data_IF_359086803047
#
_entry.id   IF_359086803047
#
_cell.length_a   1.000
_cell.length_b   1.000
_cell.length_c   1.000
_cell.angle_alpha   90.00
_cell.angle_beta   90.00
_cell.angle_gamma   90.00
#
_symmetry.space_group_name_H-M   'P 1'
#
loop_
_entity.id
_entity.type
_entity.pdbx_description
1 polymer ?
#
# COMPACT_ATOMS: atom_id res chain seq x y z
N UNK A 1 -11.82 0.30 -4.63
CA UNK A 1 -11.82 0.19 -6.51
C UNK A 1 -11.18 -1.06 -6.51
N UNK A 2 -12.18 -1.77 -7.55
CA UNK A 2 -11.60 -2.87 -8.17
C UNK A 2 -9.96 -2.75 -9.06
N UNK A 3 -9.01 -2.99 -8.56
CA UNK A 3 -8.10 -3.01 -9.58
C UNK A 3 -7.92 -4.10 -10.73
N UNK A 4 -8.38 -3.09 -12.21
CA UNK A 4 -8.63 -3.84 -12.95
C UNK A 4 -7.43 -4.20 -14.02
N UNK A 5 -6.95 -5.74 -14.15
CA UNK A 5 -5.71 -5.96 -14.76
C UNK A 5 -5.75 -6.06 -16.29
N UNK A 6 -5.37 -5.59 -17.85
CA UNK A 6 -5.71 -5.43 -18.85
C UNK A 6 -4.35 -7.00 -19.30
N UNK A 7 -5.02 -7.76 -20.09
CA UNK A 7 -4.23 -8.27 -20.72
C UNK A 7 -4.03 -7.58 -22.40
N UNK A 8 -2.53 -7.38 -22.62
CA UNK A 8 -2.01 -6.86 -23.49
C UNK A 8 -1.32 -7.70 -24.62
N UNK A 9 -2.05 -7.84 -25.71
CA UNK A 9 -0.47 -8.31 -26.97
C UNK A 9 0.28 -7.50 -27.16
N UNK A 10 1.18 -7.59 -26.24
CA UNK A 10 2.50 -6.67 -26.24
C UNK A 10 2.74 -5.83 -27.12
N UNK A 11 3.17 -4.38 -27.03
CA UNK A 11 3.27 -3.64 -28.25
C UNK A 11 5.06 -3.64 -28.23
N UNK A 12 5.10 -4.73 -29.25
CA UNK A 12 6.42 -4.97 -29.57
C UNK A 12 6.57 -4.08 -31.01
N UNK A 13 7.40 -3.04 -30.57
CA UNK A 13 7.69 -2.04 -30.75
C UNK A 13 7.19 -0.91 -32.25
N UNK A 14 5.74 -1.02 -32.15
CA UNK A 14 5.33 -0.02 -32.94
C UNK A 14 3.81 0.51 -32.03
N UNK A 15 4.17 1.72 -31.38
CA UNK A 15 2.93 2.64 -31.54
C UNK A 15 2.47 3.15 -32.72
N UNK A 16 1.41 2.89 -33.49
CA UNK A 16 1.02 3.97 -34.39
C UNK A 16 0.31 4.74 -34.09
N UNK A 17 1.20 6.16 -34.45
CA UNK A 17 0.53 7.33 -33.82
C UNK A 17 -1.30 7.32 -33.97
N UNK A 18 -1.74 7.58 -33.54
CA UNK A 18 -2.95 7.98 -33.78
C UNK A 18 -4.06 6.77 -33.16
N UNK A 19 -3.59 5.54 -32.90
CA UNK A 19 -4.60 4.54 -32.60
C UNK A 19 -4.17 3.78 -31.25
N UNK A 20 -5.40 4.42 -30.05
CA UNK A 20 -5.01 3.69 -28.77
C UNK A 20 -5.84 2.31 -28.89
N UNK A 21 -5.53 1.23 -28.77
CA UNK A 21 -5.67 -0.11 -28.96
C UNK A 21 -5.77 -0.31 -27.38
N UNK A 22 -7.19 -0.15 -26.53
CA UNK A 22 -7.06 -0.51 -24.95
C UNK A 22 -7.15 -2.13 -25.10
N UNK A 23 -6.31 -2.27 -23.79
CA UNK A 23 -6.56 -3.80 -23.90
C UNK A 23 -7.74 -4.13 -23.05
N UNK A 24 -8.22 -5.31 -23.07
CA UNK A 24 -9.21 -5.81 -23.02
C UNK A 24 -9.03 -5.84 -20.95
N UNK A 25 -9.95 -5.40 -19.97
CA UNK A 25 -10.15 -5.74 -18.87
C UNK A 25 -10.60 -6.45 -18.62
N UNK A 26 -9.25 -7.38 -17.71
CA UNK A 26 -9.50 -8.64 -16.61
C UNK A 26 -10.03 -8.47 -14.91
N UNK A 27 -11.27 -8.82 -15.10
CA UNK A 27 -11.93 -8.12 -13.84
C UNK A 27 -11.13 -9.58 -12.82
N UNK A 28 -10.90 -9.20 -11.76
CA UNK A 28 -10.51 -10.51 -10.64
C UNK A 28 -11.52 -11.53 -10.27
N UNK A 29 -11.28 -12.71 -9.86
CA UNK A 29 -11.87 -13.84 -9.37
C UNK A 29 -12.38 -14.48 -10.28
N UNK A 30 -12.17 -14.36 -11.59
CA UNK A 30 -12.79 -15.51 -12.49
C UNK A 30 -11.83 -16.43 -13.09
N UNK A 31 -12.02 -17.09 -13.93
CA UNK A 31 -10.87 -17.80 -14.61
C UNK A 31 -11.21 -17.36 -16.23
N UNK A 32 -9.97 -17.40 -17.16
CA UNK A 32 -9.99 -17.07 -18.46
C UNK A 32 -9.45 -17.84 -19.71
N UNK A 33 -9.61 -18.17 -20.62
CA UNK A 33 -9.18 -19.29 -21.72
C UNK A 33 -8.30 -17.90 -22.23
N UNK A 34 -7.25 -18.64 -22.88
CA UNK A 34 -6.14 -17.35 -23.81
C UNK A 34 -5.44 -18.40 -24.37
N UNK A 35 -5.18 -18.00 -25.27
CA UNK A 35 -3.96 -18.13 -26.50
C UNK A 35 -2.97 -17.36 -26.96
N UNK A 36 -1.61 -17.57 -27.27
CA UNK A 36 -0.97 -16.74 -27.87
C UNK A 36 -0.26 -17.30 -29.10
N UNK A 37 -0.15 -16.83 -30.02
CA UNK A 37 0.26 -17.38 -31.26
C UNK A 37 1.10 -16.85 -32.14
N UNK A 38 2.21 -17.10 -32.76
CA UNK A 38 3.44 -16.36 -33.18
C UNK A 38 3.20 -17.10 -34.43
N UNK A 39 3.39 -16.38 -35.77
CA UNK A 39 3.38 -16.76 -37.07
C UNK A 39 4.49 -15.91 -37.69
N UNK A 40 5.44 -16.83 -37.97
CA UNK A 40 6.85 -16.30 -38.28
C UNK A 40 6.58 -15.93 -39.75
N UNK A 41 5.70 -16.47 -41.00
CA UNK A 41 5.54 -16.28 -42.43
C UNK A 41 4.50 -15.23 -42.93
N UNK A 42 3.85 -14.74 -41.85
CA UNK A 42 2.96 -13.91 -41.97
C UNK A 42 3.44 -12.32 -42.68
N UNK A 43 2.57 -12.60 -43.86
CA UNK A 43 3.75 -12.12 -45.68
C UNK A 43 3.59 -11.24 -45.41
N UNK A 44 3.93 -9.76 -45.08
CA UNK A 44 3.89 -8.53 -45.14
C UNK A 44 5.44 -7.82 -44.34
N UNK A 45 5.54 -8.53 -42.78
CA UNK A 45 6.13 -8.46 -42.08
C UNK A 45 6.81 -8.94 -41.45
N UNK A 46 7.46 -9.05 -40.22
CA UNK A 46 8.46 -9.74 -39.48
C UNK A 46 8.10 -11.01 -38.61
N UNK A 47 6.32 -10.88 -38.56
CA UNK A 47 5.84 -12.15 -38.23
C UNK A 47 4.23 -11.42 -37.71
N UNK A 48 3.79 -12.33 -37.68
CA UNK A 48 2.28 -11.65 -36.40
C UNK A 48 2.22 -12.50 -35.28
N UNK A 49 1.70 -11.83 -34.26
CA UNK A 49 1.07 -12.24 -33.01
C UNK A 49 -0.14 -12.17 -32.95
N UNK A 50 -0.81 -13.39 -32.74
CA UNK A 50 -2.39 -13.33 -32.25
C UNK A 50 -2.34 -13.75 -30.66
N UNK A 51 -3.22 -12.64 -30.11
CA UNK A 51 -3.74 -13.07 -28.55
C UNK A 51 -5.17 -13.41 -28.58
N UNK A 52 -5.52 -14.23 -28.55
CA UNK A 52 -7.20 -14.68 -27.86
C UNK A 52 -7.26 -14.82 -26.84
N UNK A 53 -8.29 -14.19 -26.26
CA UNK A 53 -8.91 -14.20 -24.75
C UNK A 53 -10.30 -14.52 -25.12
N UNK A 54 -11.09 -15.61 -24.12
CA UNK A 54 -12.34 -16.16 -23.89
C UNK A 54 -13.28 -15.67 -25.59
N UNK A 55 -12.69 -16.05 -26.70
CA UNK A 55 -13.32 -15.60 -28.15
C UNK A 55 -12.78 -14.30 -28.54
N UNK A 56 -12.54 -13.43 -27.96
CA UNK A 56 -11.79 -11.93 -28.38
C UNK A 56 -10.34 -12.51 -29.13
N UNK A 57 -9.65 -11.79 -30.03
CA UNK A 57 -9.35 -11.41 -30.91
C UNK A 57 -7.78 -10.56 -30.89
N UNK A 58 -6.74 -10.13 -30.46
CA UNK A 58 -6.24 -8.84 -31.19
C UNK A 58 -4.92 -9.35 -31.66
N UNK A 59 -4.26 -8.92 -32.82
CA UNK A 59 -3.26 -8.83 -33.12
C UNK A 59 -2.41 -8.05 -33.43
N UNK A 60 -0.97 -8.08 -33.72
CA UNK A 60 -0.26 -7.36 -33.66
C UNK A 60 1.39 -8.20 -34.62
N UNK A 61 1.45 -7.06 -35.35
CA UNK A 61 2.20 -7.06 -36.54
C UNK A 61 4.14 -7.06 -36.04
N UNK A 62 4.66 -7.83 -36.10
CA UNK A 62 6.02 -7.35 -35.67
C UNK A 62 6.99 -7.05 -37.06
N UNK A 63 7.67 -6.06 -36.68
CA UNK A 63 8.49 -5.20 -37.88
C UNK A 63 9.30 -6.11 -37.99
N UNK A 64 9.78 -5.92 -39.67
CA UNK A 64 11.03 -6.87 -40.23
C UNK A 64 12.21 -6.36 -39.36
N UNK A 65 12.44 -5.33 -39.12
CA UNK A 65 13.48 -4.86 -38.22
C UNK A 65 13.78 -5.47 -36.92
N UNK A 66 12.63 -5.49 -36.54
CA UNK A 66 12.45 -6.10 -35.16
C UNK A 66 12.96 -7.99 -35.43
N UNK A 67 12.39 -8.22 -36.36
CA UNK A 67 13.04 -9.90 -36.74
C UNK A 67 14.49 -9.96 -36.78
N UNK A 68 15.10 -8.87 -37.51
CA UNK A 68 16.32 -8.98 -38.06
C UNK A 68 17.48 -8.61 -37.03
N UNK A 69 16.73 -8.09 -35.58
CA UNK A 69 17.16 -7.93 -34.49
C UNK A 69 17.95 -9.22 -33.75
N UNK A 70 17.30 -10.16 -34.01
CA UNK A 70 17.73 -11.68 -34.03
C UNK A 70 17.41 -12.02 -32.32
N UNK A 71 16.72 -11.88 -32.00
CA UNK A 71 16.22 -12.17 -30.69
C UNK A 71 15.60 -13.69 -30.65
N UNK A 72 16.22 -14.33 -29.49
CA UNK A 72 16.21 -16.02 -29.31
C UNK A 72 15.27 -16.04 -28.17
N UNK A 73 13.96 -16.89 -28.09
CA UNK A 73 13.39 -17.03 -27.11
C UNK A 73 13.39 -18.72 -26.80
N UNK A 74 13.97 -18.80 -25.02
CA UNK A 74 14.95 -20.28 -24.71
C UNK A 74 13.71 -20.62 -23.47
N UNK A 75 12.63 -19.63 -23.13
CA UNK A 75 12.03 -19.89 -22.06
C UNK A 75 11.05 -19.29 -22.32
N UNK A 76 9.62 -20.07 -21.68
CA UNK A 76 8.21 -19.73 -21.71
C UNK A 76 7.81 -19.99 -20.58
N UNK A 77 7.17 -18.88 -19.66
CA UNK A 77 7.02 -18.72 -17.95
C UNK A 77 6.80 -16.97 -17.67
N UNK A 78 6.87 -16.94 -16.17
CA UNK A 78 5.99 -15.31 -16.08
C UNK A 78 7.59 -14.66 -15.88
N UNK A 79 7.72 -13.26 -15.97
CA UNK A 79 9.08 -12.71 -15.84
C UNK A 79 8.78 -11.33 -15.39
N UNK A 80 9.05 -10.65 -14.04
CA UNK A 80 8.44 -9.50 -14.19
C UNK A 80 9.45 -8.02 -15.02
N UNK A 81 7.76 -7.41 -15.00
CA UNK A 81 8.29 -6.15 -15.72
C UNK A 81 9.78 -5.63 -15.50
N UNK A 82 10.63 -4.97 -16.67
CA UNK A 82 11.59 -3.96 -16.16
C UNK A 82 11.06 -2.43 -15.40
N UNK A 83 9.83 -2.31 -14.90
CA UNK A 83 9.24 -1.09 -14.47
C UNK A 83 8.48 -1.47 -13.41
N UNK A 84 8.73 -0.17 -12.19
CA UNK A 84 7.92 -0.19 -11.47
C UNK A 84 6.21 -0.20 -11.68
N UNK A 85 5.61 -1.12 -11.42
CA UNK A 85 4.21 -1.01 -11.64
C UNK A 85 3.47 -0.47 -9.64
N UNK A 86 2.54 0.26 -9.78
CA UNK A 86 2.32 0.66 -8.54
C UNK A 86 1.46 -0.09 -7.95
N UNK A 87 1.10 -1.37 -7.99
CA UNK A 87 0.01 -2.46 -7.31
C UNK A 87 0.72 -4.21 -7.66
N UNK A 88 1.08 -4.65 -6.56
CA UNK A 88 0.69 -6.10 -7.10
C UNK A 88 -0.36 -6.56 -7.67
N UNK A 89 -0.17 -7.83 -8.34
CA UNK A 89 -0.89 -8.58 -8.36
C UNK A 89 -0.42 -9.87 -8.68
N UNK A 90 -1.76 -10.90 -8.45
CA UNK A 90 -1.83 -12.10 -7.99
C UNK A 90 -2.48 -13.06 -9.44
N UNK A 91 -1.81 -13.90 -10.27
CA UNK A 91 -2.96 -14.46 -11.29
C UNK A 91 -1.93 -16.29 -11.05
N UNK A 92 -2.65 -17.03 -11.94
CA UNK A 92 -2.49 -18.06 -11.62
C UNK A 92 -2.93 -18.96 -12.94
N UNK A 93 -2.12 -19.56 -13.59
CA UNK A 93 -1.92 -20.66 -14.71
C UNK A 93 -2.47 -21.64 -14.29
N UNK A 94 -3.12 -22.46 -15.58
CA UNK A 94 -3.53 -23.48 -15.31
C UNK A 94 -3.56 -24.64 -16.68
N UNK A 95 -3.44 -25.30 -16.32
CA UNK A 95 -3.93 -26.39 -18.00
C UNK A 95 -3.04 -25.76 -19.32
N UNK A 96 -1.52 -25.12 -19.20
CA UNK A 96 -0.98 -24.44 -20.31
C UNK A 96 -0.34 -25.32 -20.92
N UNK A 97 -0.68 -25.26 -22.78
CA UNK A 97 -0.39 -26.16 -23.66
C UNK A 97 0.92 -25.29 -24.54
N UNK A 98 1.77 -25.69 -24.32
CA UNK A 98 3.28 -25.01 -25.44
C UNK A 98 3.76 -26.08 -26.24
N UNK A 99 3.21 -25.71 -27.61
CA UNK A 99 3.85 -25.87 -29.13
C UNK A 99 3.15 -27.62 -28.88
N UNK A 100 2.00 -28.13 -28.11
CA UNK A 100 1.30 -29.12 -28.39
C UNK A 100 1.78 -29.98 -26.76
N UNK A 101 2.74 -29.75 -25.88
CA UNK A 101 2.60 -30.03 -24.67
C UNK A 101 2.14 -29.43 -23.60
N UNK A 102 1.25 -29.93 -22.54
CA UNK A 102 0.37 -29.93 -21.50
C UNK A 102 1.12 -30.00 -20.48
N UNK A 103 0.93 -28.59 -19.48
CA UNK A 103 1.49 -28.89 -18.09
C UNK A 103 -0.15 -28.30 -17.64
N UNK A 104 -0.50 -29.72 -16.90
CA UNK A 104 -1.54 -29.36 -16.03
C UNK A 104 -1.64 -29.08 -14.31
N UNK A 105 0.07 -28.92 -14.13
CA UNK A 105 0.57 -28.69 -12.46
C UNK A 105 -0.20 -29.63 -11.50
N UNK A 106 -0.75 -30.32 -11.93
CA UNK A 106 -0.81 -31.28 -10.96
C UNK A 106 0.36 -31.73 -9.88
N UNK A 107 1.46 -31.83 -10.70
CA UNK A 107 2.84 -31.89 -10.19
C UNK A 107 3.95 -30.95 -10.51
N UNK A 108 4.89 -30.43 -9.93
CA UNK A 108 5.95 -29.48 -10.37
C UNK A 108 6.67 -29.51 -11.47
N UNK A 109 6.36 -28.95 -12.67
CA UNK A 109 7.21 -29.24 -13.72
C UNK A 109 8.44 -28.74 -13.90
N UNK A 110 9.65 -28.69 -12.87
CA UNK A 110 10.48 -28.56 -12.69
C UNK A 110 11.01 -27.40 -13.96
N UNK A 111 10.19 -26.24 -14.03
CA UNK A 111 10.84 -25.11 -14.66
C UNK A 111 12.29 -24.25 -14.05
N UNK A 112 12.49 -23.29 -14.60
CA UNK A 112 13.64 -22.94 -14.49
C UNK A 112 13.05 -21.48 -13.49
N UNK A 113 13.75 -21.67 -12.79
CA UNK A 113 13.25 -20.43 -11.31
C UNK A 113 14.91 -19.58 -11.20
N UNK A 114 14.17 -18.40 -10.82
CA UNK A 114 15.45 -17.73 -9.80
C UNK A 114 14.54 -16.30 -9.43
N UNK A 115 14.78 -16.41 -8.07
CA UNK A 115 14.48 -15.62 -6.65
C UNK A 115 13.02 -15.26 -7.08
N UNK A 116 12.34 -16.17 -7.85
CA UNK A 116 10.92 -15.65 -7.34
C UNK A 116 9.81 -16.39 -6.40
N UNK A 117 10.95 -16.94 -5.06
CA UNK A 117 10.23 -17.59 -4.05
C UNK A 117 11.40 -17.26 -2.74
N UNK A 118 11.23 -17.30 -1.55
CA UNK A 118 11.39 -17.57 -0.54
C UNK A 118 11.10 -18.91 0.18
N UNK A 119 10.20 -19.07 0.21
CA UNK A 119 9.40 -20.43 1.31
C UNK A 119 8.07 -20.53 -0.15
N UNK A 120 7.99 -22.15 0.22
CA UNK A 120 6.31 -22.74 -0.50
C UNK A 120 5.36 -22.51 0.80
N UNK A 121 4.56 -21.26 0.47
CA UNK A 121 3.21 -20.81 0.72
C UNK A 121 2.64 -21.55 0.31
N UNK A 122 1.58 -22.51 0.12
CA UNK A 122 0.35 -23.09 -0.72
C UNK A 122 -0.84 -22.98 -0.68
N UNK A 123 -1.16 -22.33 0.62
CA UNK A 123 -2.10 -21.84 1.23
C UNK A 123 -2.56 -20.01 0.78
N UNK A 124 -1.73 -19.35 1.63
CA UNK A 124 -1.87 -18.05 1.79
C UNK A 124 -0.43 -17.10 1.19
N UNK A 125 -0.62 -17.02 0.06
CA UNK A 125 0.79 -16.32 -0.57
C UNK A 125 1.39 -15.27 -0.42
N UNK A 126 0.18 -14.57 0.67
CA UNK A 126 0.48 -13.16 1.36
C UNK A 126 -0.88 -12.94 2.27
N UNK A 127 -0.05 -12.68 3.31
CA UNK A 127 -0.17 -11.94 4.66
C UNK A 127 -1.34 -10.61 4.45
N UNK A 128 -2.38 -10.26 4.63
CA UNK A 128 -3.22 -9.32 4.57
C UNK A 128 -2.14 -8.04 5.33
N UNK A 129 -1.96 -8.72 6.60
CA UNK A 129 -1.23 -7.79 7.45
C UNK A 129 0.15 -8.60 8.31
N UNK A 130 1.21 -8.49 8.49
CA UNK A 130 2.05 -8.35 8.92
C UNK A 130 2.97 -7.49 9.66
N UNK A 131 2.75 -6.92 10.64
CA UNK A 131 2.76 -5.89 11.33
C UNK A 131 3.29 -6.04 13.06
N UNK A 132 4.26 -5.36 13.50
CA UNK A 132 4.11 -5.08 15.01
C UNK A 132 5.34 -5.18 15.68
N UNK A 133 5.49 -5.59 16.52
CA UNK A 133 6.96 -5.91 16.79
C UNK A 133 7.49 -6.95 15.57
N UNK A 134 8.87 -6.31 15.47
CA UNK A 134 9.91 -7.30 14.85
C UNK A 134 11.24 -7.06 15.27
N UNK A 135 12.09 -8.32 15.12
CA UNK A 135 13.42 -8.15 15.74
C UNK A 135 14.80 -7.82 14.63
N UNK A 136 13.80 -6.66 13.36
CA UNK A 136 14.56 -6.17 12.71
C UNK A 136 15.31 -4.91 13.16
N UNK A 137 15.82 -4.00 12.48
CA UNK A 137 16.84 -2.82 12.58
C UNK A 137 16.72 -1.48 11.58
N UNK A 138 15.76 -1.57 10.47
CA UNK A 138 15.88 -0.95 9.75
C UNK A 138 15.69 0.56 9.84
N UNK A 139 14.71 0.86 11.05
CA UNK A 139 14.79 2.44 11.45
C UNK A 139 15.65 3.17 12.03
N UNK A 140 16.38 1.80 12.24
CA UNK A 140 17.85 2.23 12.88
C UNK A 140 18.16 3.15 14.31
N UNK A 141 17.37 2.70 15.74
CA UNK A 141 16.88 3.04 16.93
C UNK A 141 18.28 2.33 17.70
N UNK A 142 17.98 2.42 18.76
CA UNK A 142 19.51 2.28 19.68
C UNK A 142 19.78 0.87 20.32
N UNK A 143 18.38 -0.03 20.02
CA UNK A 143 19.03 -1.65 19.79
C UNK A 143 18.05 -2.29 18.66
N UNK A 144 18.40 -2.87 17.97
CA UNK A 144 17.50 -4.13 17.29
C UNK A 144 16.53 -4.59 18.21
N UNK A 145 15.38 -4.29 16.92
CA UNK A 145 13.69 -4.42 18.02
C UNK A 145 12.92 -3.27 17.73
N UNK A 146 12.48 -2.79 16.75
CA UNK A 146 11.36 -2.34 15.88
C UNK A 146 9.47 -2.36 15.82
N UNK A 147 8.64 -1.46 15.50
CA UNK A 147 7.63 -1.42 15.02
C UNK A 147 7.46 -0.95 14.27
N UNK A 148 6.35 -2.01 13.46
CA UNK A 148 6.41 -2.30 11.47
C UNK A 148 6.18 -3.27 11.27
N UNK A 149 5.94 -3.24 10.01
CA UNK A 149 6.17 -4.28 9.14
C UNK A 149 4.94 -4.02 7.70
N UNK A 150 4.64 -5.49 7.37
CA UNK A 150 3.55 -4.97 5.82
C UNK A 150 2.31 -4.79 6.80
N UNK A 151 2.20 -3.62 6.16
CA UNK A 151 0.41 -2.59 6.75
C UNK A 151 -0.04 -2.37 5.17
N UNK A 152 -1.35 -3.15 5.04
CA UNK A 152 -2.60 -2.77 4.08
C UNK A 152 -3.16 -1.82 4.63
N UNK A 153 -3.88 -0.50 3.79
CA UNK A 153 -5.57 -0.38 4.40
C UNK A 153 -6.39 -1.33 4.73
N UNK A 154 -6.92 -1.10 5.67
CA UNK A 154 -8.41 -1.61 6.20
C UNK A 154 -9.01 -1.54 5.42
N UNK A 155 -10.44 -1.54 6.07
CA UNK A 155 -11.98 -1.58 5.81
C UNK A 155 -13.08 -1.38 6.83
N UNK A 156 -13.45 -0.40 7.18
CA UNK A 156 -14.86 -0.39 7.85
C UNK A 156 -15.57 -1.35 8.25
N UNK A 157 -15.86 -1.30 6.58
CA UNK A 157 -17.02 -2.73 6.22
C UNK A 157 -17.01 -3.70 5.97
N UNK A 158 -15.71 -4.31 6.80
CA UNK A 158 -15.44 -5.56 6.58
C UNK A 158 -14.63 -5.85 8.34
N UNK A 159 -14.90 -6.21 9.59
CA UNK A 159 -13.90 -6.69 10.63
C UNK A 159 -12.61 -6.95 10.80
N UNK A 160 -12.81 -8.08 9.31
CA UNK A 160 -11.23 -8.70 9.42
C UNK A 160 -10.07 -8.10 8.45
N UNK A 161 -10.64 -6.90 7.92
CA UNK A 161 -9.88 -5.74 7.18
C UNK A 161 -9.08 -4.33 8.65
N UNK A 162 -9.81 -4.69 9.70
CA UNK A 162 -9.10 -3.84 10.82
C UNK A 162 -7.93 -4.40 11.70
N UNK A 163 -7.06 -3.40 11.48
CA UNK A 163 -5.88 -4.38 12.51
C UNK A 163 -4.97 -2.78 13.11
N UNK A 164 -4.20 -3.57 14.49
CA UNK A 164 -3.89 -2.49 15.17
C UNK A 164 -3.01 -3.04 15.84
N UNK A 165 -2.00 -2.80 16.16
CA UNK A 165 -0.82 -3.02 17.19
C UNK A 165 -0.71 -1.63 18.07
N UNK A 166 -0.28 -1.56 18.93
CA UNK A 166 -0.27 -0.58 19.85
C UNK A 166 -0.42 -0.62 21.59
N UNK A 167 0.31 0.21 21.97
CA UNK A 167 0.65 0.33 23.71
C UNK A 167 -0.21 1.52 24.49
N UNK A 168 -0.62 0.17 25.27
CA UNK A 168 -2.00 0.80 26.21
C UNK A 168 -1.50 2.22 27.07
N UNK A 169 -1.75 3.43 26.82
CA UNK A 169 -1.44 4.76 27.12
C UNK A 169 -2.74 4.97 28.53
N UNK A 170 -3.67 4.73 28.39
CA UNK A 170 -4.79 4.98 29.64
C UNK A 170 -5.64 5.80 28.55
N UNK A 171 -6.49 7.00 29.13
CA UNK A 171 -7.50 7.50 28.83
C UNK A 171 -6.74 9.11 28.63
N UNK A 172 -6.34 8.94 27.25
CA UNK A 172 -5.98 10.76 27.20
C UNK A 172 -6.96 11.47 26.09
N UNK A 173 -6.95 12.32 26.03
CA UNK A 173 -8.00 13.57 25.46
C UNK A 173 -7.82 14.58 24.85
N UNK A 174 -8.70 15.25 23.79
CA UNK A 174 -7.92 16.47 23.52
C UNK A 174 -7.68 17.51 24.25
N UNK A 175 -8.32 17.43 25.27
CA UNK A 175 -8.05 18.34 26.48
C UNK A 175 -6.44 18.74 27.23
N UNK A 176 -6.02 17.64 26.50
CA UNK A 176 -4.59 17.50 26.83
C UNK A 176 -3.47 17.49 25.74
N UNK A 177 -2.41 18.16 26.09
CA UNK A 177 -1.51 18.05 25.17
C UNK A 177 -0.75 16.69 24.66
N UNK A 178 -0.77 16.33 23.08
CA UNK A 178 -0.23 14.82 23.02
C UNK A 178 1.12 15.07 22.40
N UNK A 179 2.09 14.49 22.14
CA UNK A 179 3.55 14.16 22.12
C UNK A 179 3.82 12.65 21.51
N UNK A 180 4.80 12.73 20.10
CA UNK A 180 5.33 11.68 19.91
C UNK A 180 6.70 11.79 19.35
N UNK A 181 7.87 11.61 19.39
CA UNK A 181 8.89 11.65 18.78
C UNK A 181 9.68 10.10 18.38
N UNK A 182 10.37 9.87 17.37
CA UNK A 182 11.00 9.00 16.88
C UNK A 182 11.68 8.37 15.43
N UNK A 183 11.86 7.68 15.14
CA UNK A 183 12.45 7.60 13.83
C UNK A 183 11.45 6.25 13.01
N UNK A 184 11.87 7.06 11.69
CA UNK A 184 11.17 6.32 10.78
C UNK A 184 11.96 5.56 9.63
N UNK A 185 11.16 4.45 9.13
CA UNK A 185 12.17 4.31 7.63
C UNK A 185 10.88 3.48 7.19
N UNK A 186 10.86 3.49 5.28
CA UNK A 186 10.25 3.11 4.59
C UNK A 186 10.71 2.58 3.65
N UNK A 187 10.54 0.82 3.24
CA UNK A 187 11.25 -0.27 2.95
C UNK A 187 10.59 -0.33 1.38
N UNK A 188 9.11 -0.28 1.57
CA UNK A 188 8.31 -0.81 0.25
C UNK A 188 7.08 0.55 0.19
N UNK A 189 6.94 0.80 -1.03
CA UNK A 189 5.35 1.55 -0.91
C UNK A 189 4.63 1.38 -2.06
N UNK A 190 3.53 1.53 -2.35
CA UNK A 190 2.34 1.04 -3.73
C UNK A 190 1.91 2.38 -3.74
N UNK A 191 1.09 2.75 -4.76
CA UNK A 191 0.55 4.04 -4.52
C UNK A 191 -1.02 3.39 -4.14
N UNK A 192 -2.08 4.10 -4.12
CA UNK A 192 -3.25 4.10 -3.09
C UNK A 192 -2.81 2.70 -1.81
N UNK A 193 -1.66 3.47 -0.74
CA UNK A 193 -1.05 2.49 0.22
C UNK A 193 -1.31 3.87 1.40
N UNK A 194 -2.00 3.27 2.67
CA UNK A 194 -1.54 4.43 3.62
C UNK A 194 -1.30 3.29 4.78
N UNK A 195 -0.14 3.92 5.51
CA UNK A 195 0.01 3.78 7.00
C UNK A 195 -0.53 4.76 7.81
N UNK A 196 -1.02 4.37 9.19
CA UNK A 196 -1.24 5.29 10.28
C UNK A 196 -0.72 4.64 11.68
N UNK A 197 -0.09 5.76 12.27
CA UNK A 197 0.72 5.73 13.41
C UNK A 197 0.28 6.84 14.28
N UNK A 198 -0.44 6.56 15.43
CA UNK A 198 -0.94 7.47 16.60
C UNK A 198 -1.71 6.92 17.78
N UNK A 199 -2.31 7.79 17.80
CA UNK A 199 -3.41 8.44 19.14
C UNK A 199 -4.45 7.26 18.58
N UNK A 200 -5.16 6.52 19.74
CA UNK A 200 -6.29 5.48 19.09
C UNK A 200 -7.22 5.14 20.07
N UNK A 201 -8.70 4.75 19.84
CA UNK A 201 -9.50 4.43 20.59
C UNK A 201 -8.91 2.31 19.91
N UNK A 202 -9.07 1.81 21.13
CA UNK A 202 -8.91 0.38 20.75
C UNK A 202 -10.36 -0.41 20.59
N UNK A 203 -11.27 0.58 21.05
CA UNK A 203 -12.55 0.13 20.86
C UNK A 203 -13.31 0.75 19.63
N UNK A 204 -13.37 1.95 19.27
CA UNK A 204 -13.82 2.74 18.18
C UNK A 204 -13.09 3.16 17.18
N UNK A 205 -11.68 3.31 17.18
CA UNK A 205 -10.77 3.25 15.70
C UNK A 205 -11.10 1.78 15.20
N UNK A 206 -11.75 0.80 15.81
CA UNK A 206 -11.71 -0.48 15.19
C UNK A 206 -13.20 -0.80 15.26
N UNK A 207 -14.16 -0.07 15.10
CA UNK A 207 -15.51 -0.33 15.05
C UNK A 207 -15.59 -0.85 13.65
N UNK A 208 -16.38 -1.89 13.55
CA UNK A 208 -16.54 -2.16 12.02
C UNK A 208 -17.89 -1.24 11.72
N UNK A 209 -18.20 -0.72 10.69
CA UNK A 209 -19.46 -0.12 10.13
C UNK A 209 -19.67 -0.22 8.50
N UNK A 210 -20.70 -0.91 8.38
CA UNK A 210 -20.68 -1.10 6.44
C UNK A 210 -21.41 -0.27 6.07
N UNK A 211 -22.17 0.76 6.39
CA UNK A 211 -22.72 2.10 5.97
C UNK A 211 -21.88 2.87 5.58
N UNK A 212 -20.57 3.15 6.54
CA UNK A 212 -19.45 3.94 6.62
C UNK A 212 -18.43 4.15 5.31
N UNK A 213 -18.14 5.05 4.69
CA UNK A 213 -17.76 5.49 3.82
C UNK A 213 -16.14 6.85 4.22
N UNK A 214 -16.20 7.16 5.67
CA UNK A 214 -15.05 7.62 6.03
C UNK A 214 -13.64 6.92 5.60
N UNK A 215 -12.49 7.64 5.81
CA UNK A 215 -11.51 6.74 5.52
C UNK A 215 -10.25 6.95 6.79
N UNK A 216 -10.99 8.19 7.59
CA UNK A 216 -10.05 8.02 8.93
C UNK A 216 -11.00 7.48 10.06
N UNK A 217 -10.09 6.10 11.04
CA UNK A 217 -11.03 5.39 12.04
C UNK A 217 -11.09 6.83 13.29
N UNK A 218 -12.27 6.38 13.82
CA UNK A 218 -12.90 7.25 14.75
C UNK A 218 -12.05 7.35 16.29
N UNK A 219 -11.78 8.67 16.64
CA UNK A 219 -11.13 9.05 18.20
C UNK A 219 -9.89 8.45 17.53
N UNK A 220 -8.98 9.30 16.75
CA UNK A 220 -7.78 8.78 15.88
C UNK A 220 -7.20 10.48 15.94
N UNK A 221 -5.75 10.79 16.18
CA UNK A 221 -5.18 11.39 15.90
C UNK A 221 -3.50 11.29 16.04
N UNK A 222 -2.87 11.13 14.69
CA UNK A 222 -1.84 10.49 14.26
C UNK A 222 -1.17 11.25 13.03
N UNK A 223 -0.31 10.69 12.42
CA UNK A 223 0.26 10.76 10.87
C UNK A 223 0.19 9.96 10.37
N UNK A 224 -0.40 10.03 9.13
CA UNK A 224 -0.29 9.52 7.88
C UNK A 224 0.59 9.31 7.16
N UNK A 225 1.18 7.89 6.80
CA UNK A 225 2.16 8.04 5.89
C UNK A 225 1.35 7.16 4.11
N UNK A 226 0.95 7.78 3.37
CA UNK A 226 0.25 7.83 1.89
C UNK A 226 0.91 8.56 0.77
N UNK A 227 0.72 7.47 -0.25
CA UNK A 227 0.98 7.84 -1.50
C UNK A 227 0.57 7.63 -2.84
N UNK A 228 0.56 8.73 -3.55
CA UNK A 228 1.25 8.09 -4.52
C UNK A 228 2.87 7.84 -4.77
N UNK A 229 2.85 6.63 -5.33
CA UNK A 229 4.74 5.87 -5.45
C UNK A 229 5.49 6.68 -6.00
N UNK A 230 4.88 7.47 -7.49
CA UNK A 230 5.37 8.37 -8.35
C UNK A 230 6.60 9.31 -7.49
N UNK A 231 5.76 10.41 -6.89
CA UNK A 231 6.07 11.57 -6.25
C UNK A 231 6.92 11.40 -4.40
N UNK A 232 6.92 10.36 -4.30
CA UNK A 232 7.16 9.81 -2.85
C UNK A 232 5.53 9.74 -2.20
N UNK A 233 5.88 9.58 -0.92
CA UNK A 233 4.76 9.28 0.39
C UNK A 233 4.42 10.35 1.10
N UNK A 234 3.26 10.98 1.28
CA UNK A 234 2.97 11.87 1.81
C UNK A 234 3.23 11.60 3.42
N UNK A 235 3.85 12.39 4.41
CA UNK A 235 3.73 11.86 4.93
C UNK A 235 3.46 13.60 6.16
N UNK A 236 1.78 13.68 7.11
CA UNK A 236 0.96 14.70 7.34
C UNK A 236 0.11 14.08 8.28
N UNK A 237 -0.33 15.26 8.92
CA UNK A 237 -0.86 15.24 10.33
C UNK A 237 -2.45 14.76 10.18
N UNK A 238 -3.48 14.11 10.36
CA UNK A 238 -4.46 13.53 10.67
C UNK A 238 -5.74 13.19 11.88
N UNK A 239 -6.48 13.76 11.52
CA UNK A 239 -7.41 13.15 12.67
C UNK A 239 -8.86 12.94 12.95
N UNK A 240 -9.41 12.32 13.57
CA UNK A 240 -10.86 12.30 13.67
C UNK A 240 -11.32 12.31 14.71
N UNK A 241 -12.10 13.05 15.49
CA UNK A 241 -12.65 12.84 16.99
C UNK A 241 -14.03 12.40 17.09
N UNK A 242 -14.62 11.98 18.21
CA UNK A 242 -15.98 11.43 18.54
C UNK A 242 -16.68 11.83 17.61
N UNK A 243 -17.22 11.20 16.47
CA UNK A 243 -18.22 11.29 15.44
C UNK A 243 -17.91 12.14 14.05
N UNK A 244 -18.10 13.31 13.16
CA UNK A 244 -17.75 13.58 11.86
C UNK A 244 -16.61 14.46 12.24
N UNK A 245 -15.95 15.11 13.26
CA UNK A 245 -15.22 16.40 13.16
C UNK A 245 -14.02 15.59 12.95
N UNK A 246 -13.79 15.98 11.42
CA UNK A 246 -12.03 15.47 11.00
C UNK A 246 -11.10 15.98 10.55
N UNK A 247 -10.09 15.92 9.80
CA UNK A 247 -9.10 16.59 8.92
C UNK A 247 -7.95 15.83 8.64
N UNK A 248 -7.21 16.26 7.42
CA UNK A 248 -6.17 16.05 7.34
C UNK A 248 -5.61 16.76 6.23
N UNK A 249 -4.14 16.64 6.10
CA UNK A 249 -3.32 17.62 4.62
C UNK A 249 -3.33 16.24 3.73
N UNK A 250 -3.68 16.14 2.66
CA UNK A 250 -3.26 15.53 1.37
C UNK A 250 -2.53 16.04 0.55
N UNK A 251 -2.48 15.62 -0.84
CA UNK A 251 -1.21 15.76 -1.44
C UNK A 251 -1.81 17.42 -2.36
N UNK A 252 -2.55 18.06 -2.04
CA UNK A 252 -3.13 19.50 -2.70
C UNK A 252 -3.20 20.21 -1.44
N UNK A 253 -2.37 20.11 -0.56
CA UNK A 253 -2.27 21.06 0.73
C UNK A 253 -1.28 22.15 1.62
N UNK A 254 0.08 22.10 -0.09
CA UNK A 254 1.37 22.65 -0.24
C UNK A 254 2.33 21.87 0.58
N UNK A 255 3.35 22.56 0.78
CA UNK A 255 4.20 21.82 1.62
C UNK A 255 4.07 21.03 2.69
N UNK A 256 3.50 19.73 2.00
CA UNK A 256 3.89 18.53 3.23
C UNK A 256 4.99 18.06 2.69
N UNK A 257 5.73 17.17 3.66
CA UNK A 257 6.78 16.23 3.76
C UNK A 257 7.04 15.07 3.30
N UNK A 258 7.50 14.41 2.87
CA UNK A 258 7.48 13.75 1.77
C UNK A 258 8.65 12.22 2.57
N UNK A 259 8.02 11.45 2.52
CA UNK A 259 9.06 10.06 2.64
C UNK A 259 8.93 8.99 1.24
N UNK A 260 10.58 8.20 0.91
CA UNK A 260 11.29 7.50 0.40
C UNK A 260 10.98 6.43 0.84
N UNK A 261 10.21 5.07 -0.10
CA UNK A 261 10.79 3.50 0.40
C UNK A 261 12.22 3.26 -0.51
N UNK A 262 13.11 4.17 -0.06
CA UNK A 262 14.45 3.79 -0.39
C UNK A 262 15.68 4.00 1.43
N UNK A 263 14.54 2.99 1.83
CA UNK A 263 15.71 2.24 3.21
C UNK A 263 15.92 3.51 4.40
N UNK A 264 15.79 4.67 3.54
CA UNK A 264 16.62 5.88 4.83
C UNK A 264 15.96 5.75 6.23
N UNK A 265 16.47 6.18 7.21
CA UNK A 265 16.06 6.52 8.47
C UNK A 265 15.90 8.36 8.39
N UNK A 266 14.40 8.80 8.95
CA UNK A 266 14.34 9.75 9.40
C UNK A 266 13.69 10.18 10.84
N UNK A 267 14.27 11.37 11.12
CA UNK A 267 13.03 11.50 12.25
C UNK A 267 11.86 12.43 12.49
N UNK A 268 11.17 12.01 13.47
CA UNK A 268 9.75 12.79 13.06
C UNK A 268 9.11 12.66 14.57
N UNK A 269 8.22 13.91 14.40
CA UNK A 269 7.61 14.24 15.31
C UNK A 269 6.93 14.38 14.98
N UNK A 270 5.47 14.32 16.11
CA UNK A 270 4.09 15.03 16.17
C UNK A 270 3.85 15.71 17.33
N UNK A 271 3.11 16.92 17.34
CA UNK A 271 2.94 17.77 18.82
C UNK A 271 1.15 18.25 18.55
N UNK A 272 0.48 17.58 19.64
CA UNK A 272 -0.84 18.15 19.34
C UNK A 272 -1.25 19.54 20.68
N UNK A 273 -1.27 20.80 20.15
CA UNK A 273 -1.41 21.53 21.11
C UNK A 273 -2.87 22.11 21.81
N UNK A 274 -4.04 22.32 22.22
CA UNK A 274 -4.74 22.39 22.35
C UNK A 274 -5.30 23.70 22.98
N UNK A 275 -4.34 24.67 22.95
CA UNK A 275 -3.95 25.68 23.16
C UNK A 275 -3.87 26.47 21.67
N UNK A 276 -3.48 25.98 20.60
CA UNK A 276 -3.51 26.29 19.45
C UNK A 276 -4.37 26.89 18.59
N UNK A 277 -4.24 27.28 17.29
CA UNK A 277 -5.50 27.80 16.63
C UNK A 277 -6.66 28.42 17.37
N UNK A 278 -6.28 29.03 18.28
CA UNK A 278 -7.25 29.98 19.18
C UNK A 278 -7.91 28.97 20.46
N UNK A 279 -7.22 27.69 20.72
CA UNK A 279 -8.06 27.11 21.72
C UNK A 279 -8.82 25.89 20.81
N UNK A 280 -8.80 25.81 19.22
CA UNK A 280 -9.60 24.83 18.53
C UNK A 280 -8.71 23.31 18.83
N UNK A 281 -7.12 23.70 19.07
CA UNK A 281 -6.24 22.41 18.90
C UNK A 281 -5.46 22.70 17.52
N UNK A 282 -4.58 22.26 17.57
CA UNK A 282 -3.55 22.11 16.79
C UNK A 282 -2.37 21.12 16.48
N UNK A 283 -2.47 20.07 15.54
CA UNK A 283 -1.13 19.21 15.11
C UNK A 283 -0.31 19.75 14.41
N UNK A 284 1.50 19.55 14.88
CA UNK A 284 2.28 19.77 14.41
C UNK A 284 3.05 18.76 14.00
N UNK A 285 3.25 18.19 12.39
CA UNK A 285 4.33 17.16 12.37
C UNK A 285 5.35 17.43 11.28
N UNK A 286 6.77 16.75 12.33
CA UNK A 286 7.76 17.27 11.51
C UNK A 286 8.52 16.22 11.03
N UNK A 287 8.71 15.78 9.90
CA UNK A 287 9.94 14.73 9.21
C UNK A 287 11.19 15.64 9.06
N UNK A 288 12.33 15.35 10.01
CA UNK A 288 13.63 16.24 9.44
C UNK A 288 13.42 17.53 9.75
N UNK A 289 13.77 18.24 8.34
CA UNK A 289 13.88 19.62 8.99
C UNK A 289 12.41 19.92 7.98
N UNK A 290 11.55 19.34 7.50
CA UNK A 290 10.34 19.89 7.04
C UNK A 290 9.05 19.63 8.47
N UNK A 291 8.27 20.39 8.18
CA UNK A 291 7.10 20.79 8.96
C UNK A 291 6.04 21.10 8.05
N UNK A 292 4.99 20.69 8.52
CA UNK A 292 3.48 20.67 8.04
C UNK A 292 2.30 21.16 9.76
N UNK A 293 1.14 21.87 9.66
CA UNK A 293 0.51 21.98 10.82
C UNK A 293 -1.03 21.74 10.43
N UNK A 294 -1.57 21.33 10.79
CA UNK A 294 -3.07 21.10 10.58
C UNK A 294 -4.05 21.47 12.14
N UNK A 295 -4.76 22.63 11.95
CA UNK A 295 -5.53 22.76 12.84
C UNK A 295 -7.23 22.39 12.93
N UNK A 296 -7.58 21.47 14.38
CA UNK A 296 -8.50 21.01 14.13
C UNK A 296 -9.87 21.83 14.07
N UNK A 297 -11.42 21.66 13.70
CA UNK A 297 -12.15 21.75 13.49
C UNK A 297 -12.65 22.39 14.80
N UNK A 298 -13.79 23.32 14.79
CA UNK A 298 -13.81 24.27 16.17
C UNK A 298 -14.79 23.28 17.14
N UNK A 299 -15.33 22.19 16.67
CA UNK A 299 -16.76 21.72 17.15
C UNK A 299 -15.75 20.06 17.87
N UNK A 300 -13.84 19.71 17.47
CA UNK A 300 -13.66 18.64 17.46
C UNK A 300 -13.54 18.42 19.01
N UNK A 301 -12.78 19.38 19.14
CA UNK A 301 -12.81 19.01 21.25
C UNK A 301 -14.12 18.70 22.13
N UNK A 302 -15.27 19.39 21.53
CA UNK A 302 -16.22 19.05 22.38
C UNK A 302 -17.10 17.73 22.16
N UNK A 303 -16.04 17.17 21.12
CA UNK A 303 -16.91 15.76 21.38
C UNK A 303 -16.60 14.66 21.87
N UNK A 304 -15.31 14.88 22.89
CA UNK A 304 -15.52 13.92 23.53
C UNK A 304 -14.59 13.09 23.10
N UNK A 305 -13.35 12.83 22.11
CA UNK A 305 -12.94 12.11 21.48
C UNK A 305 -11.21 11.19 23.00
N UNK A 306 -11.70 10.13 23.10
CA UNK A 306 -10.52 9.05 24.17
C UNK A 306 -9.40 8.58 23.19
N UNK A 307 -8.60 8.36 23.40
CA UNK A 307 -7.66 7.73 22.79
C UNK A 307 -6.50 6.84 24.05
N UNK A 308 -6.61 5.35 24.17
CA UNK A 308 -6.54 4.31 24.89
C UNK A 308 -5.27 3.75 24.47
N UNK A 309 -5.09 3.85 23.36
CA UNK A 309 -3.66 3.54 22.54
C UNK A 309 -2.60 4.49 22.17
N UNK A 310 -1.40 4.01 21.50
CA UNK A 310 -0.38 4.48 20.56
C UNK A 310 0.08 3.20 20.09
N UNK A 311 0.08 3.50 18.74
CA UNK A 311 0.52 2.66 17.57
C UNK A 311 0.16 3.16 16.21
N UNK A 312 0.25 1.77 15.94
CA UNK A 312 -0.52 1.60 14.34
C UNK A 312 -1.96 1.37 14.65
N UNK A 313 -3.17 1.71 13.92
CA UNK A 313 -4.03 1.36 13.61
C UNK A 313 -4.25 1.81 11.93
N UNK A 314 -5.26 0.70 11.13
CA UNK A 314 -5.53 0.75 9.81
C UNK A 314 -6.29 1.59 9.53
N UNK A 315 -6.54 2.90 8.54
CA UNK A 315 -6.96 3.83 8.02
C UNK A 315 -8.48 2.55 7.77
N UNK A 316 -9.48 3.30 7.44
CA UNK A 316 -10.87 2.63 7.06
C UNK A 316 -11.02 2.72 5.87
N UNK A 317 -10.40 2.65 4.75
CA UNK A 317 -10.74 2.59 3.36
C UNK A 317 -9.48 1.63 2.67
N UNK A 318 -10.31 0.98 1.89
CA UNK A 318 -9.96 -0.65 1.08
C UNK A 318 -8.27 0.24 0.42
N UNK A 319 -7.34 -0.57 0.29
CA UNK A 319 -6.01 -0.25 -0.74
C UNK A 319 -4.79 -1.55 -0.64
N UNK A 320 -3.76 -0.23 -1.28
CA UNK A 320 -2.93 -1.38 -1.04
C UNK A 320 -1.95 -1.17 0.23
N UNK A 321 -0.95 -1.46 -0.21
CA UNK A 321 0.15 -1.89 1.36
C UNK A 321 1.35 -0.99 0.79
N UNK A 322 1.92 -0.88 2.18
CA UNK A 322 3.24 -0.04 2.37
C UNK A 322 4.24 -1.10 3.44
N UNK A 323 5.66 -1.29 3.22
CA UNK A 323 6.59 -1.76 4.50
C UNK A 323 7.32 -1.07 5.53
N UNK A 324 7.12 -0.55 6.53
CA UNK A 324 7.50 0.49 7.02
C UNK A 324 7.62 0.29 8.97
N UNK A 325 8.71 1.37 9.10
CA UNK A 325 9.31 0.68 10.53
C UNK A 325 9.32 2.04 11.35
N UNK A 326 9.20 1.96 12.99
CA UNK A 326 9.14 2.99 13.38
C UNK A 326 9.95 2.56 14.64
N UNK A 327 10.84 3.24 15.01
CA UNK A 327 11.47 2.68 16.76
C UNK A 327 12.21 3.96 17.28
N UNK A 328 12.77 3.80 18.84
CA UNK A 328 13.43 5.23 19.46
C UNK A 328 11.59 6.10 19.54
N UNK A 329 10.71 5.64 19.79
CA UNK A 329 9.62 6.05 20.21
C UNK A 329 9.47 6.65 21.42
N UNK A 330 9.17 8.06 21.70
CA UNK A 330 9.18 8.29 22.54
C UNK A 330 7.13 9.17 22.63
N UNK A 331 6.42 8.45 23.76
CA UNK A 331 5.19 9.78 23.37
C UNK A 331 4.51 9.50 24.62
N UNK A 332 3.49 10.26 24.70
CA UNK A 332 2.68 10.92 26.00
C UNK A 332 2.03 9.54 26.19
N UNK A 333 1.55 9.17 27.71
CA UNK A 333 1.07 8.38 28.58
C UNK A 333 0.81 8.79 29.31
N UNK A 334 -0.25 8.46 30.16
CA UNK A 334 -0.95 8.97 31.56
C UNK A 334 -0.13 7.99 32.17
N UNK A 335 0.86 8.44 33.49
CA UNK A 335 1.16 7.39 34.72
C UNK A 335 0.36 6.61 35.24
N UNK A 336 0.84 5.28 35.39
CA UNK A 336 -0.04 4.85 35.97
C UNK A 336 0.29 5.51 37.67
N UNK A 337 -1.01 5.70 37.94
CA UNK A 337 -0.78 5.99 39.65
C UNK A 337 -0.34 4.62 40.43
N UNK A 338 0.61 4.43 40.81
CA UNK A 338 1.58 3.30 41.58
C UNK A 338 0.29 3.69 42.77
N UNK A 339 -0.49 2.48 42.60
CA UNK A 339 -1.81 1.94 44.01
C UNK A 339 -1.08 1.73 44.82
N UNK A 340 -1.12 2.89 46.05
CA UNK A 340 -0.87 3.19 47.46
C UNK A 340 -1.55 1.54 48.14
#
# INVERSE_FOLDING_TARGET
>A
ASSRWRANAGVIGAIVPGERILPKELPGGRSYVWRLQYDPHSAESGGKLTFTMDGETAECMVSKEHRSDGAVFTHFGLLPIPKTWDSPGEAWLDDVTINGTVFDFTEDPQWDQKNNRVTYITKDTRPRFDFGWSPTHWAGGRAPGELGGLIFRGDCREPARLAAYGDRIGPLTLDSPLRVRGKVCMIRGISDSTASIGFYNSTWSLYSNPAQDQSIPLDYLGVNIEGPSSEGFYFYPVYRAHGDPSGYLGSGSGTVPRIYPDRRVHDWSLQYDPSGANGRGRITVTLDDQTCVLDLAPEARSTGAVFDRFGICTPWIDGNSVTVFFDDLEYTCQEEEEGR
#
